data_IF_658433804005
#
_entry.id   IF_658433804005
#
_cell.length_a   1.000
_cell.length_b   1.000
_cell.length_c   1.000
_cell.angle_alpha   90.00
_cell.angle_beta   90.00
_cell.angle_gamma   90.00
#
_symmetry.space_group_name_H-M   'P 1'
#
loop_
_entity.id
_entity.type
_entity.pdbx_description
1 polymer ?
#
# COMPACT_ATOMS: atom_id res chain seq x y z
N UNK A 1 -18.22 19.67 -0.26
CA UNK A 1 -16.64 19.38 -0.81
C UNK A 1 -16.35 18.16 -0.41
N UNK A 2 -15.83 17.00 -1.35
CA UNK A 2 -15.91 15.85 -0.62
C UNK A 2 -14.55 15.81 0.33
N UNK A 3 -14.64 14.45 2.22
CA UNK A 3 -13.76 14.68 2.49
C UNK A 3 -12.53 13.81 2.08
N UNK A 4 -11.47 13.90 2.59
CA UNK A 4 -10.58 12.33 2.05
C UNK A 4 -11.75 11.07 2.92
N UNK A 5 -11.78 10.78 3.54
CA UNK A 5 -12.88 9.72 4.22
C UNK A 5 -13.49 9.02 2.70
N UNK A 6 -14.31 10.32 2.20
CA UNK A 6 -15.82 9.84 1.06
C UNK A 6 -14.96 9.21 0.26
N UNK A 7 -14.02 10.05 -0.49
CA UNK A 7 -12.90 9.89 -1.59
C UNK A 7 -12.66 8.14 -1.48
N UNK A 8 -12.29 7.33 0.45
CA UNK A 8 -11.77 6.14 0.18
C UNK A 8 -13.01 5.08 0.09
N UNK A 9 -13.64 5.67 0.50
CA UNK A 9 -15.12 5.13 0.84
C UNK A 9 -15.53 4.43 -0.94
N UNK A 10 -15.66 5.84 -1.75
CA UNK A 10 -16.10 5.63 -2.64
C UNK A 10 -15.27 4.92 -3.24
N UNK A 11 -13.52 4.67 -3.32
CA UNK A 11 -12.93 3.96 -4.16
C UNK A 11 -12.87 2.31 -3.33
N UNK A 12 -13.59 1.99 -2.19
CA UNK A 12 -13.48 0.60 -1.71
C UNK A 12 -14.86 0.60 -2.02
N UNK A 13 -15.66 0.58 -3.03
CA UNK A 13 -16.93 0.28 -3.81
C UNK A 13 -16.64 -0.71 -5.02
N UNK A 14 -15.33 -0.23 -5.29
CA UNK A 14 -14.69 -0.84 -6.47
C UNK A 14 -13.54 -1.75 -6.24
N UNK A 15 -12.77 -1.38 -5.18
CA UNK A 15 -11.46 -2.27 -4.59
C UNK A 15 -11.91 -2.95 -3.82
N UNK A 16 -11.38 -4.52 -4.17
CA UNK A 16 -11.35 -5.51 -3.58
C UNK A 16 -10.25 -4.85 -2.33
N UNK A 17 -10.29 -5.93 -0.60
CA UNK A 17 -9.22 -5.71 0.29
C UNK A 17 -9.16 -7.07 0.48
N UNK A 18 -7.89 -7.45 0.69
CA UNK A 18 -7.20 -8.89 0.96
C UNK A 18 -6.75 -7.90 2.64
N UNK A 19 -6.68 -9.17 3.79
CA UNK A 19 -6.56 -9.28 4.50
C UNK A 19 -5.01 -9.37 5.08
N UNK A 20 -3.70 -9.52 5.77
CA UNK A 20 -3.37 -9.39 6.01
C UNK A 20 -3.04 -10.96 6.24
N UNK A 21 -3.58 -11.53 7.17
CA UNK A 21 -3.14 -12.97 6.86
C UNK A 21 -3.19 -13.95 6.24
N UNK A 22 -4.33 -13.61 4.76
CA UNK A 22 -4.80 -14.14 3.94
C UNK A 22 -4.01 -14.05 2.94
N UNK A 23 -3.32 -12.57 2.63
CA UNK A 23 -2.15 -12.06 2.14
C UNK A 23 -0.92 -13.22 2.20
N UNK A 24 -0.31 -13.35 3.80
CA UNK A 24 0.89 -14.12 4.49
C UNK A 24 0.51 -15.46 3.53
N UNK A 25 -0.24 -16.05 3.68
CA UNK A 25 -0.55 -17.64 2.96
C UNK A 25 -0.57 -17.23 1.57
N UNK A 26 -0.84 -16.35 0.92
CA UNK A 26 -0.71 -16.51 -0.77
C UNK A 26 0.68 -15.71 -1.18
N UNK A 27 1.35 -15.37 -0.14
CA UNK A 27 2.57 -15.03 -0.63
C UNK A 27 3.57 -16.63 -0.70
N UNK A 28 2.99 -17.58 -0.48
CA UNK A 28 3.78 -19.10 -0.34
C UNK A 28 3.13 -19.46 -1.18
N UNK A 29 2.12 -19.10 -2.18
CA UNK A 29 1.67 -20.31 -3.10
C UNK A 29 2.69 -20.21 -3.92
N UNK A 30 2.62 -21.29 -5.23
CA UNK A 30 3.17 -20.94 -6.18
C UNK A 30 3.40 -20.19 -7.47
N UNK A 31 1.98 -18.92 -7.07
CA UNK A 31 1.80 -17.95 -7.80
C UNK A 31 1.12 -16.71 -7.29
N UNK A 32 2.43 -15.94 -6.67
CA UNK A 32 1.88 -15.41 -5.49
C UNK A 32 1.45 -13.93 -6.26
N UNK A 33 1.21 -13.37 -5.51
CA UNK A 33 0.50 -11.48 -6.13
C UNK A 33 1.93 -11.03 -6.43
N UNK A 34 1.96 -9.60 -7.27
CA UNK A 34 2.61 -8.71 -6.89
C UNK A 34 2.40 -7.45 -5.95
N UNK A 35 3.64 -7.74 -5.14
CA UNK A 35 3.44 -6.67 -3.76
C UNK A 35 4.17 -5.83 -4.47
N UNK A 36 3.10 -4.20 -4.19
CA UNK A 36 3.18 -2.92 -4.69
C UNK A 36 3.10 -1.86 -3.59
N UNK A 37 4.50 -1.73 -3.87
CA UNK A 37 4.52 -0.47 -2.08
C UNK A 37 4.52 0.89 -2.49
N UNK A 38 3.19 1.62 -2.22
CA UNK A 38 3.68 2.94 -3.32
C UNK A 38 3.37 4.10 -1.88
N UNK A 39 3.86 4.06 -1.23
CA UNK A 39 4.44 4.78 0.20
C UNK A 39 5.83 4.98 0.07
N UNK A 40 6.02 6.95 0.48
CA UNK A 40 7.31 7.44 0.55
C UNK A 40 8.33 6.65 0.27
N UNK A 41 9.53 7.11 -0.21
CA UNK A 41 10.39 6.72 -0.18
C UNK A 41 11.24 6.05 1.26
N UNK A 42 11.07 7.36 2.19
CA UNK A 42 11.53 7.09 3.08
C UNK A 42 10.94 6.01 4.48
N UNK A 43 9.57 5.91 3.68
CA UNK A 43 8.66 4.88 4.27
C UNK A 43 8.81 3.82 4.10
N UNK A 44 9.33 3.26 2.82
CA UNK A 44 9.64 2.43 1.71
C UNK A 44 10.98 1.66 2.95
N UNK A 45 11.94 2.63 2.66
CA UNK A 45 13.46 2.54 3.27
C UNK A 45 13.79 2.14 4.71
N UNK A 46 12.52 2.58 5.30
CA UNK A 46 12.72 2.78 7.07
C UNK A 46 12.07 1.00 6.95
N UNK A 47 11.08 0.46 6.23
CA UNK A 47 10.92 -0.95 6.48
C UNK A 47 9.81 -1.18 5.26
N UNK A 48 10.15 -2.12 4.65
CA UNK A 48 8.63 -3.16 3.62
C UNK A 48 8.09 -4.52 3.77
N UNK A 49 7.86 -5.06 3.22
CA UNK A 49 7.01 -6.36 2.89
C UNK A 49 8.28 -6.89 1.98
N UNK A 50 8.74 -7.92 2.39
CA UNK A 50 9.90 -8.36 1.85
C UNK A 50 9.80 -8.96 -0.03
N UNK A 51 10.55 -8.52 -1.13
CA UNK A 51 10.39 -8.90 -2.44
C UNK A 51 8.99 -8.05 -2.73
N UNK A 52 8.72 -6.94 -1.98
CA UNK A 52 7.55 -5.75 -2.59
C UNK A 52 8.10 -4.79 -3.55
N UNK A 53 7.71 -4.08 -5.00
CA UNK A 53 8.00 -3.23 -6.10
C UNK A 53 7.57 -2.15 -5.23
N UNK A 54 8.41 -1.01 -5.17
CA UNK A 54 8.37 0.34 -4.69
C UNK A 54 8.20 1.31 -5.56
N UNK A 55 7.26 2.38 -5.70
CA UNK A 55 6.33 2.76 -6.62
C UNK A 55 5.86 4.00 -6.02
N UNK A 56 6.42 5.13 -5.76
CA UNK A 56 5.28 6.13 -4.88
C UNK A 56 4.29 6.50 -5.58
N UNK A 57 3.16 6.96 -4.53
CA UNK A 57 2.07 7.53 -5.58
C UNK A 57 1.69 8.24 -6.12
N UNK A 58 3.07 9.29 -5.84
CA UNK A 58 2.60 10.92 -7.13
C UNK A 58 3.51 10.68 -8.08
N UNK A 59 3.92 9.34 -8.55
CA UNK A 59 4.49 8.59 -9.82
C UNK A 59 3.85 7.39 -10.95
N UNK A 60 2.75 6.77 -9.86
CA UNK A 60 2.21 5.77 -10.00
C UNK A 60 1.59 5.59 -11.58
N UNK A 61 0.98 6.51 -12.18
CA UNK A 61 0.37 6.73 -13.17
C UNK A 61 1.30 6.32 -14.65
N UNK A 62 2.47 7.43 -14.36
CA UNK A 62 3.90 7.59 -15.42
C UNK A 62 4.45 5.91 -14.99
N UNK A 63 4.67 5.35 -14.05
CA UNK A 63 5.26 4.10 -13.60
C UNK A 63 4.50 2.98 -13.78
N UNK A 64 3.39 2.89 -14.10
CA UNK A 64 2.46 2.04 -14.44
C UNK A 64 2.23 1.70 -15.73
N UNK A 65 2.66 3.14 -16.71
CA UNK A 65 2.79 2.65 -18.35
C UNK A 65 3.73 2.69 -18.91
N UNK A 66 4.39 2.55 -20.54
CA UNK A 66 5.00 1.78 -21.00
C UNK A 66 5.30 3.97 -21.33
N UNK A 67 6.78 4.18 -21.46
CA UNK A 67 6.94 5.04 -22.38
C UNK A 67 7.15 6.45 -21.79
N UNK A 68 7.70 6.50 -20.28
CA UNK A 68 7.81 7.75 -19.23
C UNK A 68 8.95 7.82 -18.82
N UNK A 69 9.42 8.41 -18.32
CA UNK A 69 10.72 8.71 -17.80
C UNK A 69 10.45 7.61 -16.17
N UNK A 70 9.66 7.92 -15.89
CA UNK A 70 9.08 7.26 -14.21
C UNK A 70 8.61 5.64 -14.98
N UNK A 71 8.33 5.16 -15.89
CA UNK A 71 8.10 3.71 -15.88
C UNK A 71 8.48 2.40 -15.50
N UNK A 72 7.99 1.82 -14.55
CA UNK A 72 8.79 0.62 -13.69
C UNK A 72 8.74 -0.75 -14.79
N UNK A 73 9.17 -1.24 -15.01
CA UNK A 73 8.98 -2.21 -16.42
C UNK A 73 7.84 -3.52 -15.49
N UNK A 74 8.32 -3.93 -14.83
CA UNK A 74 7.63 -5.03 -13.53
C UNK A 74 6.43 -4.30 -13.40
N UNK A 75 6.52 -2.99 -13.09
CA UNK A 75 4.54 -2.60 -12.73
C UNK A 75 3.60 -2.65 -14.29
N UNK A 76 4.88 -1.98 -15.10
CA UNK A 76 3.73 -1.79 -16.77
C UNK A 76 3.93 -3.22 -17.46
N UNK A 77 4.36 -3.91 -17.41
CA UNK A 77 4.11 -5.69 -17.88
C UNK A 77 3.12 -6.47 -16.84
N UNK A 78 2.56 -5.93 -16.16
CA UNK A 78 1.67 -6.58 -15.01
C UNK A 78 0.40 -6.36 -14.87
N UNK A 79 -0.12 -5.87 -16.18
CA UNK A 79 -1.37 -5.47 -16.27
C UNK A 79 -2.49 -6.31 -15.77
N UNK A 80 -2.29 -7.63 -16.49
CA UNK A 80 -3.25 -8.90 -15.97
C UNK A 80 -2.70 -9.67 -14.73
N UNK A 81 -1.88 -9.19 -14.13
CA UNK A 81 -1.18 -10.32 -12.99
C UNK A 81 -2.28 -9.71 -11.57
N UNK A 82 -1.97 -10.41 -10.26
CA UNK A 82 -2.94 -10.12 -9.35
C UNK A 82 -1.64 -9.00 -8.45
N UNK A 83 -1.93 -8.35 -8.19
CA UNK A 83 -1.22 -7.46 -7.67
C UNK A 83 -2.17 -6.75 -6.50
N UNK A 84 -1.34 -6.78 -5.27
CA UNK A 84 -1.76 -5.88 -3.45
C UNK A 84 -0.74 -5.07 -3.56
N UNK A 85 -1.53 -3.84 -3.38
CA UNK A 85 -1.40 -2.46 -3.60
C UNK A 85 -0.91 -1.93 -1.87
N UNK A 86 0.35 -1.80 -1.08
CA UNK A 86 -0.02 -1.31 -0.17
C UNK A 86 0.69 0.25 0.51
N UNK A 87 0.39 0.65 1.45
CA UNK A 87 0.52 1.41 1.76
C UNK A 87 0.62 1.07 3.49
N UNK A 88 0.64 2.51 4.39
CA UNK A 88 0.28 2.53 5.55
C UNK A 88 -0.93 1.36 6.44
N UNK A 89 -2.28 1.85 5.71
CA UNK A 89 -3.36 1.93 6.77
C UNK A 89 -3.94 0.94 5.84
N UNK A 90 -3.61 0.92 4.65
CA UNK A 90 -4.88 0.16 3.40
C UNK A 90 -5.85 1.66 3.28
N UNK A 91 -5.38 2.75 3.40
CA UNK A 91 -6.24 4.14 2.72
C UNK A 91 -5.58 4.50 1.64
N UNK A 92 -4.75 4.90 1.67
CA UNK A 92 -3.67 5.67 0.22
C UNK A 92 -4.04 4.45 -0.67
N UNK A 93 -3.60 3.12 -0.31
CA UNK A 93 -3.75 1.70 -1.18
C UNK A 93 -4.98 1.48 -2.05
N UNK A 94 -5.84 2.41 -1.45
CA UNK A 94 -7.17 2.03 -1.68
C UNK A 94 -7.44 2.99 -3.24
N UNK A 95 -7.10 3.94 -3.00
CA UNK A 95 -6.83 5.10 -3.96
C UNK A 95 -6.21 4.67 -4.92
N UNK A 96 -5.11 4.52 -5.07
CA UNK A 96 -3.98 3.90 -5.81
C UNK A 96 -4.30 2.57 -6.64
N UNK A 97 -4.70 1.75 -6.20
CA UNK A 97 -5.69 0.39 -6.30
C UNK A 97 -7.16 0.88 -7.70
N UNK A 98 -7.76 1.86 -6.94
CA UNK A 98 -8.38 2.51 -7.63
C UNK A 98 -8.29 3.11 -9.24
N UNK A 99 -7.17 4.12 -9.48
CA UNK A 99 -6.17 4.70 -10.07
C UNK A 99 -6.26 3.30 -11.21
N UNK A 100 -5.07 2.19 -10.99
CA UNK A 100 -4.84 0.97 -11.32
C UNK A 100 -5.72 0.70 -12.10
N UNK A 101 -7.17 0.79 -11.81
CA UNK A 101 -8.03 0.00 -12.34
C UNK A 101 -8.37 0.51 -13.46
N UNK A 102 -8.50 2.06 -13.46
CA UNK A 102 -8.85 2.62 -14.64
C UNK A 102 -7.96 2.78 -15.66
N UNK A 103 -6.64 2.79 -14.95
CA UNK A 103 -5.42 2.27 -16.07
C UNK A 103 -5.60 1.02 -16.79
N UNK A 104 -6.65 -0.03 -16.17
CA UNK A 104 -6.53 -1.18 -17.04
C UNK A 104 -6.42 -2.16 -16.59
N UNK A 105 -5.89 -2.43 -15.25
CA UNK A 105 -4.62 -3.40 -14.38
C UNK A 105 -6.30 -4.12 -14.25
N UNK A 106 -6.20 -5.41 -14.72
CA UNK A 106 -7.40 -6.27 -13.95
C UNK A 106 -7.79 -6.81 -12.29
N UNK A 107 -6.91 -7.05 -11.99
CA UNK A 107 -6.92 -8.05 -10.62
C UNK A 107 -6.12 -7.14 -9.54
N UNK A 108 -6.43 -6.03 -9.43
CA UNK A 108 -6.35 -4.96 -8.17
C UNK A 108 -6.72 -4.75 -6.82
N UNK A 109 -5.91 -5.28 -5.21
CA UNK A 109 -6.44 -5.20 -4.41
C UNK A 109 -5.99 -3.86 -3.57
N UNK A 110 -6.56 -3.52 -2.71
CA UNK A 110 -5.61 -3.01 -1.70
C UNK A 110 -5.11 -3.69 -0.19
N UNK A 111 -4.67 -3.77 0.53
CA UNK A 111 -4.29 -4.44 1.64
C UNK A 111 -4.63 -3.65 2.70
N UNK A 112 -5.06 -4.47 3.34
CA UNK A 112 -6.41 -3.77 4.12
C UNK A 112 -5.51 -3.54 5.84
N UNK A 113 -5.60 -2.24 6.10
CA UNK A 113 -4.82 -2.52 7.23
C UNK A 113 -3.61 -1.41 6.96
N UNK A 114 -2.93 -1.99 5.75
CA UNK A 114 -1.76 -1.75 4.90
C UNK A 114 -0.62 -2.60 5.97
N UNK A 115 0.97 -2.01 6.09
CA UNK A 115 2.27 -2.43 6.45
C UNK A 115 2.11 -2.37 7.95
N UNK A 116 0.88 -1.64 8.75
CA UNK A 116 0.93 -1.62 9.84
C UNK A 116 -0.26 -2.99 10.45
N UNK A 117 -1.55 -3.65 9.38
CA UNK A 117 -1.76 -4.47 9.73
C UNK A 117 -1.18 -5.69 9.80
N UNK A 118 -0.01 -5.81 8.34
CA UNK A 118 0.78 -6.46 8.56
C UNK A 118 1.95 -6.98 9.57
N UNK A 119 2.51 -5.62 9.72
CA UNK A 119 3.08 -5.72 11.45
C UNK A 119 2.61 -6.36 12.31
N UNK A 120 1.07 -5.83 12.77
CA UNK A 120 0.43 -6.73 13.88
C UNK A 120 -0.15 -7.87 13.45
N UNK A 121 0.24 -8.35 12.73
CA UNK A 121 0.11 -9.98 11.88
C UNK A 121 1.23 -10.72 12.60
N UNK A 122 2.47 -10.00 12.90
CA UNK A 122 3.65 -10.77 13.02
C UNK A 122 4.21 -10.86 11.32
N UNK A 123 3.68 -9.87 10.58
CA UNK A 123 4.45 -10.52 9.26
C UNK A 123 5.49 -9.48 9.49
N UNK A 124 6.84 -10.63 8.51
CA UNK A 124 8.18 -10.13 7.86
C UNK A 124 8.19 -8.56 7.31
N UNK A 125 9.17 -7.71 8.04
CA UNK A 125 9.43 -6.58 7.02
C UNK A 125 11.00 -6.29 7.06
N UNK A 126 11.34 -5.84 6.16
CA UNK A 126 12.73 -5.49 5.96
C UNK A 126 13.56 -4.32 5.42
N UNK A 127 14.47 -3.67 6.15
CA UNK A 127 14.42 -2.46 5.77
C UNK A 127 15.68 -2.39 4.25
N UNK A 128 16.03 -1.10 4.10
CA UNK A 128 16.65 -1.27 2.47
C UNK A 128 17.77 -2.14 2.18
N UNK A 129 18.36 -2.53 3.43
CA UNK A 129 19.68 -3.39 3.13
C UNK A 129 18.83 -4.76 3.19
N UNK A 130 17.57 -5.32 3.36
CA UNK A 130 17.24 -6.79 3.52
C UNK A 130 17.31 -7.10 5.10
N UNK A 131 17.76 -6.14 5.97
CA UNK A 131 17.69 -6.92 7.31
C UNK A 131 16.34 -6.92 7.38
N UNK A 132 16.09 -8.08 8.46
CA UNK A 132 15.15 -8.25 9.63
C UNK A 132 14.46 -6.88 10.63
N UNK A 133 13.16 -6.57 10.23
CA UNK A 133 12.87 -5.06 11.12
C UNK A 133 12.86 -5.77 12.77
N UNK A 134 12.63 -5.26 13.52
CA UNK A 134 11.80 -5.41 15.00
C UNK A 134 10.62 -5.38 14.84
N UNK A 135 10.13 -6.24 15.37
CA UNK A 135 8.05 -6.01 15.30
C UNK A 135 8.13 -4.71 15.80
N UNK A 136 8.68 -4.36 17.26
CA UNK A 136 8.40 -3.52 18.45
C UNK A 136 8.76 -1.68 17.62
N UNK A 137 10.24 -2.00 16.87
CA UNK A 137 10.60 -1.13 16.48
C UNK A 137 9.36 -0.08 15.24
N UNK A 138 8.95 -1.48 14.08
CA UNK A 138 8.32 -1.00 13.23
C UNK A 138 6.96 -0.13 13.63
N UNK A 139 6.51 -1.09 15.07
CA UNK A 139 5.12 -0.73 15.70
C UNK A 139 4.84 0.73 16.03
N UNK A 140 6.52 1.45 16.95
CA UNK A 140 6.73 2.25 17.15
C UNK A 140 6.69 3.59 16.57
N UNK A 141 6.88 3.15 14.91
CA UNK A 141 7.43 4.22 13.67
C UNK A 141 5.99 4.27 13.16
N UNK A 142 5.10 2.81 12.95
CA UNK A 142 3.52 2.84 12.23
C UNK A 142 2.76 3.76 12.83
N UNK A 143 2.74 3.39 14.40
CA UNK A 143 1.89 3.80 15.35
C UNK A 143 1.70 5.79 15.42
N UNK A 144 2.16 6.12 14.49
CA UNK A 144 1.78 7.88 14.87
C UNK A 144 0.74 8.39 14.62
N UNK A 145 0.33 8.96 16.00
CA UNK A 145 -1.06 9.57 16.96
C UNK A 145 -1.09 10.93 15.92
N UNK A 146 -2.43 11.34 15.77
CA UNK A 146 -2.74 12.27 15.08
C UNK A 146 -2.91 13.47 16.87
N UNK A 147 -2.05 14.00 16.32
CA UNK A 147 -2.07 15.57 17.21
C UNK A 147 -2.62 16.51 17.71
N UNK A 148 -3.20 16.87 18.48
CA UNK A 148 -4.33 17.76 19.32
C UNK A 148 -4.33 19.02 18.25
N UNK A 149 -3.42 19.82 17.94
CA UNK A 149 -3.48 20.55 16.34
C UNK A 149 -4.21 19.66 15.47
N UNK A 150 -4.28 18.45 15.10
CA UNK A 150 -4.50 17.78 13.56
C UNK A 150 -5.91 17.36 13.57
N UNK A 151 -6.53 16.96 14.78
CA UNK A 151 -7.97 16.60 14.75
C UNK A 151 -9.19 17.52 14.26
N UNK A 152 -8.77 18.88 14.01
CA UNK A 152 -9.93 19.99 13.55
C UNK A 152 -10.19 20.46 14.69
N UNK A 153 -11.09 21.39 14.48
CA UNK A 153 -11.70 22.39 15.35
C UNK A 153 -12.42 21.14 16.19
N UNK A 154 -12.66 21.14 17.62
CA UNK A 154 -13.59 20.33 18.32
C UNK A 154 -14.84 20.42 17.92
N UNK A 155 -15.77 19.74 17.74
CA UNK A 155 -17.18 20.07 17.55
C UNK A 155 -17.72 20.73 18.76
N UNK A 156 -17.90 22.55 18.85
CA UNK A 156 -18.40 23.26 19.58
C UNK A 156 -20.02 22.69 19.84
N UNK A 157 -20.03 21.82 20.78
CA UNK A 157 -21.70 21.00 20.73
C UNK A 157 -22.45 22.28 21.71
#
# INVERSE_FOLDING_TARGET
>A
MKSYQTLVDEALKHVPEIMPWDLRERIEQSEPPMLLDIREPEEYTAMHIPGSVHVPRGILEAAADWGFDETEPRLAGARDREIVVICRSGRRSALAARTLQELGYARVQSLKLGVRGWNDDDGPLEDADGNAVDPEEADAYLRVKVRPDQMGPADEA
#
